data_IF_398531001450
#
_entry.id   IF_398531001450
#
_cell.length_a   1.000
_cell.length_b   1.000
_cell.length_c   1.000
_cell.angle_alpha   90.00
_cell.angle_beta   90.00
_cell.angle_gamma   90.00
#
_symmetry.space_group_name_H-M   'P 1'
#
loop_
_entity.id
_entity.type
_entity.pdbx_description
1 polymer ?
#
# COMPACT_ATOMS: atom_id res chain seq x y z
N UNK A 1 -13.24 -5.08 -7.92
CA UNK A 1 -12.83 -5.83 -6.25
C UNK A 1 -12.42 -7.79 -6.64
N UNK A 2 -11.48 -8.00 -7.82
CA UNK A 2 -11.66 -9.45 -7.73
C UNK A 2 -10.01 -10.23 -6.65
N UNK A 3 -8.99 -8.90 -6.78
CA UNK A 3 -7.73 -9.35 -6.28
C UNK A 3 -8.49 -9.15 -4.53
N UNK A 4 -8.59 -8.70 -3.90
CA UNK A 4 -9.12 -8.39 -2.60
C UNK A 4 -9.60 -10.04 -1.93
N UNK A 5 -11.04 -10.23 -2.55
CA UNK A 5 -11.12 -11.50 -1.98
C UNK A 5 -10.70 -12.60 -2.34
N UNK A 6 -9.41 -12.50 -3.31
CA UNK A 6 -8.79 -13.67 -3.92
C UNK A 6 -7.53 -13.46 -2.97
N UNK A 7 -7.32 -12.88 -2.54
CA UNK A 7 -6.10 -12.37 -1.48
C UNK A 7 -6.50 -12.38 0.10
N UNK A 8 -7.95 -12.52 0.26
CA UNK A 8 -8.59 -12.26 1.81
C UNK A 8 -8.11 -11.17 2.44
N UNK A 9 -7.65 -10.35 1.64
CA UNK A 9 -6.82 -8.96 1.95
C UNK A 9 -7.62 -7.52 1.36
N UNK A 10 -7.94 -6.84 2.48
CA UNK A 10 -8.97 -5.76 1.97
C UNK A 10 -8.18 -4.25 2.56
N UNK A 11 -8.67 -2.98 1.93
CA UNK A 11 -7.46 -1.80 1.93
C UNK A 11 -8.22 -1.40 3.60
N UNK A 12 -7.40 -0.65 4.03
CA UNK A 12 -7.91 0.21 4.94
C UNK A 12 -8.44 2.24 4.85
N UNK A 13 -7.79 2.18 3.61
CA UNK A 13 -7.69 3.44 3.12
C UNK A 13 -7.83 3.42 1.44
N UNK A 14 -8.98 4.03 1.10
CA UNK A 14 -9.32 4.45 -0.05
C UNK A 14 -9.50 5.78 -0.88
N UNK A 15 -8.60 6.02 -1.73
CA UNK A 15 -8.68 7.55 -2.38
C UNK A 15 -9.12 7.48 -3.67
N UNK A 16 -8.48 8.27 -4.55
CA UNK A 16 -9.27 8.68 -5.96
C UNK A 16 -8.02 7.96 -6.84
N UNK A 17 -6.64 8.00 -6.22
CA UNK A 17 -5.50 7.87 -6.83
C UNK A 17 -4.65 6.73 -6.57
N UNK A 18 -4.88 6.36 -5.08
CA UNK A 18 -4.26 5.62 -3.62
C UNK A 18 -5.26 4.27 -3.06
N UNK A 19 -4.50 3.31 -3.14
CA UNK A 19 -5.52 2.60 -2.24
C UNK A 19 -4.59 2.16 -1.33
N UNK A 20 -4.64 1.58 -0.13
CA UNK A 20 -3.89 1.20 1.57
C UNK A 20 -4.44 -0.01 1.97
N UNK A 21 -3.37 -0.65 1.70
CA UNK A 21 -3.48 -2.20 2.40
C UNK A 21 -2.47 -2.77 4.00
N UNK A 22 -2.69 -2.69 4.90
CA UNK A 22 -2.43 -3.73 5.77
C UNK A 22 -1.43 -4.96 4.72
N UNK A 23 -0.07 -4.70 5.60
CA UNK A 23 1.36 -5.10 5.30
C UNK A 23 2.00 -5.65 6.51
N UNK A 24 2.17 -6.97 6.21
CA UNK A 24 3.24 -7.97 7.27
C UNK A 24 4.77 -6.82 7.34
N UNK A 25 5.01 -6.32 6.40
CA UNK A 25 5.97 -5.65 6.02
C UNK A 25 6.47 -4.30 5.38
N UNK A 26 7.24 -3.46 5.32
CA UNK A 26 7.42 -2.64 4.66
C UNK A 26 7.45 -2.34 2.83
N UNK A 27 7.80 -3.65 2.45
CA UNK A 27 8.07 -3.88 0.58
C UNK A 27 6.99 -4.07 0.32
N UNK A 28 6.85 -3.09 -0.93
CA UNK A 28 5.42 -3.44 -1.86
C UNK A 28 5.30 -5.01 -2.45
N UNK A 29 5.52 -5.88 -1.79
CA UNK A 29 5.90 -7.07 -2.19
C UNK A 29 4.69 -7.80 -1.30
N UNK A 30 4.90 -7.45 0.00
CA UNK A 30 4.19 -7.96 1.23
C UNK A 30 2.99 -7.36 0.73
N UNK A 31 2.49 -7.24 -0.04
CA UNK A 31 1.02 -7.02 0.10
C UNK A 31 0.60 -7.21 -1.25
N UNK A 32 1.26 -8.18 -2.67
CA UNK A 32 0.82 -8.78 -3.17
C UNK A 32 0.38 -10.34 -3.14
N UNK A 33 -0.35 -10.73 -3.87
CA UNK A 33 -1.05 -11.82 -3.50
C UNK A 33 -0.46 -13.03 -4.47
N UNK A 34 -0.24 -13.85 -3.85
CA UNK A 34 0.59 -14.61 -5.03
C UNK A 34 0.03 -16.06 -4.53
N UNK A 35 -0.36 -16.85 -6.50
CA UNK A 35 -0.45 -18.68 -5.79
C UNK A 35 0.36 -19.41 -4.81
N UNK A 36 -0.09 -20.52 -4.53
CA UNK A 36 0.44 -21.75 -4.09
C UNK A 36 2.06 -21.84 -4.14
N UNK A 37 1.89 -22.08 -5.36
CA UNK A 37 3.28 -21.73 -6.65
C UNK A 37 4.29 -21.00 -6.03
N UNK A 38 3.98 -19.69 -5.48
CA UNK A 38 4.45 -18.72 -4.96
C UNK A 38 4.88 -17.59 -6.25
N UNK A 39 3.36 -17.90 -7.34
CA UNK A 39 3.86 -16.55 -8.51
C UNK A 39 2.79 -15.63 -8.08
N UNK A 40 2.71 -14.71 -8.55
CA UNK A 40 2.10 -13.55 -8.79
C UNK A 40 0.88 -13.99 -9.12
N UNK A 41 -0.45 -13.40 -8.54
CA UNK A 41 -1.71 -13.76 -8.74
C UNK A 41 -2.24 -12.94 -9.95
N UNK A 42 -2.51 -14.25 -10.88
CA UNK A 42 -3.04 -13.52 -12.67
C UNK A 42 -4.68 -12.37 -12.23
N UNK A 43 -4.30 -11.72 -12.96
CA UNK A 43 -5.40 -10.53 -12.36
C UNK A 43 -5.29 -9.54 -10.88
N UNK A 44 -3.87 -9.69 -10.40
CA UNK A 44 -3.50 -9.02 -9.75
C UNK A 44 -2.88 -7.64 -9.88
N UNK A 45 -2.54 -6.80 -9.07
CA UNK A 45 -1.99 -5.84 -9.53
C UNK A 45 -0.38 -6.11 -9.69
N UNK A 46 0.25 -5.48 -11.25
CA UNK A 46 1.80 -5.55 -11.43
C UNK A 46 2.22 -4.16 -10.91
N UNK A 47 3.21 -3.89 -9.78
CA UNK A 47 4.03 -2.87 -9.84
C UNK A 47 5.19 -2.41 -10.70
N UNK A 48 4.83 -1.19 -11.29
CA UNK A 48 5.71 -0.38 -12.02
C UNK A 48 5.02 1.56 -12.12
N UNK A 49 6.34 1.57 -13.01
CA UNK A 49 6.11 3.38 -13.13
C UNK A 49 5.49 3.47 -14.59
N UNK A 50 4.94 2.13 -15.44
CA UNK A 50 4.47 2.91 -16.27
C UNK A 50 2.88 2.84 -17.08
N UNK A 51 2.18 3.28 -17.94
CA UNK A 51 0.71 3.17 -17.90
C UNK A 51 0.36 1.59 -17.57
N UNK A 52 -0.46 1.39 -16.96
CA UNK A 52 -1.19 0.36 -16.56
C UNK A 52 -0.50 -0.80 -15.72
N UNK A 53 0.46 0.11 -15.02
CA UNK A 53 0.83 -0.52 -13.63
C UNK A 53 0.80 0.33 -12.67
N UNK A 54 1.00 -0.12 -10.91
CA UNK A 54 0.36 0.30 -10.27
C UNK A 54 1.87 1.10 -9.34
N UNK A 55 2.10 1.96 -9.30
CA UNK A 55 3.21 2.71 -8.43
C UNK A 55 2.69 2.11 -7.28
N UNK A 56 3.85 1.49 -6.51
CA UNK A 56 4.55 2.29 -4.98
C UNK A 56 4.62 3.38 -4.81
N UNK A 57 3.74 3.75 -3.45
CA UNK A 57 3.76 5.44 -3.07
C UNK A 57 5.01 5.13 -1.52
N UNK A 58 4.87 4.49 -0.62
CA UNK A 58 5.31 4.20 0.09
C UNK A 58 4.76 2.92 1.50
N UNK A 59 5.27 3.13 2.37
CA UNK A 59 5.22 1.89 3.91
C UNK A 59 4.86 3.02 4.94
N UNK A 60 3.78 3.02 5.71
CA UNK A 60 3.92 3.44 7.24
C UNK A 60 3.48 2.43 8.10
N UNK A 61 3.89 2.96 9.27
CA UNK A 61 3.52 2.30 10.86
C UNK A 61 2.05 2.46 10.98
N UNK A 62 1.94 1.62 11.55
CA UNK A 62 0.41 2.06 12.19
C UNK A 62 0.48 2.87 13.37
N UNK A 63 1.85 3.48 14.27
CA UNK A 63 1.98 4.31 14.99
C UNK A 63 2.19 5.57 14.01
N UNK A 64 2.42 5.81 13.08
CA UNK A 64 2.42 6.55 11.92
C UNK A 64 1.14 7.59 11.71
N UNK A 65 0.25 6.35 11.55
CA UNK A 65 -1.06 6.52 11.25
C UNK A 65 -1.94 7.25 12.29
N UNK A 66 -1.54 6.65 13.66
CA UNK A 66 -2.54 7.08 14.50
C UNK A 66 -1.94 8.76 15.33
N UNK A 67 -0.39 9.14 14.47
CA UNK A 67 -0.02 10.30 14.83
C UNK A 67 -0.81 11.47 13.85
N UNK A 68 -1.04 10.43 13.00
CA UNK A 68 -1.81 11.22 11.66
C UNK A 68 -2.99 12.03 11.71
N UNK A 69 -3.68 11.13 12.87
CA UNK A 69 -5.34 11.25 13.39
C UNK A 69 -5.17 12.15 14.62
N UNK A 70 -3.90 11.89 15.27
CA UNK A 70 -3.81 13.06 16.25
C UNK A 70 -3.54 14.28 16.13
N UNK A 71 -2.72 14.69 15.44
CA UNK A 71 -2.11 15.82 14.38
C UNK A 71 -3.45 16.62 13.83
N UNK A 72 -3.85 15.59 12.92
CA UNK A 72 -4.79 16.44 11.60
C UNK A 72 -6.84 16.42 12.14
N UNK A 73 -6.94 15.68 13.29
CA UNK A 73 -7.70 15.52 13.95
C UNK A 73 -8.46 14.24 12.89
N UNK A 74 -9.91 13.82 12.77
CA UNK A 74 -10.47 12.41 12.31
C UNK A 74 -11.19 12.57 11.20
N UNK A 75 -11.11 14.02 10.29
CA UNK A 75 -11.25 13.95 8.96
C UNK A 75 -10.02 14.37 7.85
N UNK A 76 -9.57 12.93 7.38
CA UNK A 76 -8.99 13.10 6.68
C UNK A 76 -8.81 11.62 5.89
N UNK A 77 -8.30 10.85 5.28
CA UNK A 77 -7.70 10.17 4.51
C UNK A 77 -6.26 9.09 4.39
N UNK A 78 -6.07 8.31 4.70
CA UNK A 78 -4.61 7.92 5.25
C UNK A 78 -4.06 7.95 3.44
N UNK A 79 -4.55 6.92 2.65
CA UNK A 79 -4.33 7.52 0.77
C UNK A 79 -3.48 8.55 0.56
N UNK A 80 -3.73 9.38 0.62
CA UNK A 80 -3.85 11.28 0.05
C UNK A 80 -2.35 11.59 0.89
N UNK A 81 -1.81 10.98 2.30
CA UNK A 81 -0.51 11.33 3.34
C UNK A 81 0.69 10.31 2.91
N UNK A 82 0.65 8.89 2.53
CA UNK A 82 1.01 7.99 2.08
C UNK A 82 2.09 7.91 1.57
N UNK A 83 3.27 8.34 1.72
CA UNK A 83 4.29 8.65 0.79
C UNK A 83 5.52 8.23 1.64
N UNK A 84 6.45 7.31 0.75
CA UNK A 84 7.97 7.45 1.27
C UNK A 84 8.88 8.56 1.25
N UNK A 85 9.54 8.86 2.33
CA UNK A 85 10.21 10.65 2.29
C UNK A 85 11.41 10.13 1.18
N UNK A 86 11.43 11.03 -0.03
CA UNK A 86 12.62 10.23 -1.21
C UNK A 86 14.13 10.43 -0.15
N UNK A 87 14.01 11.06 0.71
CA UNK A 87 15.30 11.33 1.52
C UNK A 87 15.70 9.84 2.54
N UNK A 88 14.92 8.73 2.57
CA UNK A 88 15.07 7.95 3.11
C UNK A 88 16.01 6.62 2.20
N UNK A 89 16.50 6.94 1.23
CA UNK A 89 17.11 6.26 0.59
C UNK A 89 18.64 6.26 -0.05
N UNK A 90 19.23 7.26 1.05
CA UNK A 90 20.62 7.34 1.34
C UNK A 90 21.25 7.00 2.41
N UNK A 91 21.70 4.97 2.99
CA UNK A 91 21.99 4.36 3.64
C UNK A 91 21.81 3.56 4.27
N UNK A 92 22.06 2.54 3.68
CA UNK A 92 22.67 0.82 4.09
C UNK A 92 23.31 0.82 2.71
#
# INVERSE_FOLDING_TARGET
MKTAAAADLYPVAIGTDAIVYPSPGPSPLDVLPHTDEGKPLPGGFRLGVSPGLVKWQGAQTVLWAEQQFEERGGVFNLSNLIKNNPTAGEGE
#
